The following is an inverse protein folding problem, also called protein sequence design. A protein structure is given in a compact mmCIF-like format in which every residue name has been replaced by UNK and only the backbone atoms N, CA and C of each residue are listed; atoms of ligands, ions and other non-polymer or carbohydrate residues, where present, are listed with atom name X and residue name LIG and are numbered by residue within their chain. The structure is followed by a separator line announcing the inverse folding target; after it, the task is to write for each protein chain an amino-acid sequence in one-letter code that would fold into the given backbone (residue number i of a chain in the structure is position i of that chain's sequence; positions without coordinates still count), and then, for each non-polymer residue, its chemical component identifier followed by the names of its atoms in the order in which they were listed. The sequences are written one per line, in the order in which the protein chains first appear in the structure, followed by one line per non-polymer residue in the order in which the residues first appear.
data_IF_104871376780
#
_entry.id   IF_104871376780
#
_cell.length_a   1.000
_cell.length_b   1.000
_cell.length_c   1.000
_cell.angle_alpha   90.00
_cell.angle_beta   90.00
_cell.angle_gamma   90.00
#
_symmetry.space_group_name_H-M   'P 1'
#
loop_
_entity.id
_entity.type
_entity.pdbx_description
1 polymer ?
#
# COMPACT_ATOMS: atom_id res chain seq x y z
N UNK A 1 -9.53 8.39 6.01
CA UNK A 1 -8.99 7.67 5.36
C UNK A 1 -8.40 7.67 4.49
N UNK A 2 -6.59 7.61 3.95
CA UNK A 2 -5.73 8.13 3.27
C UNK A 2 -5.81 7.55 2.01
N UNK A 3 -6.97 6.86 1.34
CA UNK A 3 -7.07 5.73 0.29
C UNK A 3 -6.26 6.22 -0.94
N UNK A 4 -6.90 7.58 -1.19
CA UNK A 4 -6.43 7.66 -2.57
C UNK A 4 -5.04 8.49 -2.32
N UNK A 5 -4.42 8.67 -1.58
CA UNK A 5 -2.80 8.49 -1.44
C UNK A 5 -2.23 7.67 -1.00
N UNK A 6 -2.85 6.70 -0.74
CA UNK A 6 -2.18 5.20 -0.53
C UNK A 6 -2.12 4.61 -2.18
N UNK A 7 -3.40 4.70 -2.48
CA UNK A 7 -3.15 4.32 -3.82
C UNK A 7 -2.49 5.12 -4.81
N UNK A 8 -1.83 6.49 -4.91
CA UNK A 8 -0.68 6.75 -5.53
C UNK A 8 0.25 6.73 -5.18
N UNK A 9 0.12 6.28 -4.58
CA UNK A 9 1.95 6.16 -4.10
C UNK A 9 2.24 4.44 -4.41
N UNK A 10 0.89 3.45 -4.44
CA UNK A 10 0.69 2.17 -5.16
C UNK A 10 1.44 2.26 -6.43
N UNK A 11 0.54 3.22 -7.47
CA UNK A 11 0.79 3.01 -8.61
C UNK A 11 2.16 3.71 -9.33
N UNK A 12 2.22 4.66 -7.97
CA UNK A 12 4.13 5.27 -8.37
C UNK A 12 5.03 4.13 -7.99
N UNK A 13 4.95 3.55 -7.16
CA UNK A 13 6.10 2.85 -6.86
C UNK A 13 5.87 1.41 -7.26
N UNK A 14 4.79 0.89 -7.54
CA UNK A 14 4.72 -0.36 -8.46
C UNK A 14 4.40 -0.42 -10.34
N UNK A 15 4.61 1.55 -10.20
CA UNK A 15 4.46 1.57 -12.05
C UNK A 15 3.06 0.72 -12.40
N UNK A 16 1.65 0.68 -12.10
CA UNK A 16 0.68 0.30 -12.35
C UNK A 16 0.02 0.98 -13.20
N UNK A 17 -0.01 2.10 -13.41
CA UNK A 17 -0.67 3.39 -14.63
C UNK A 17 -1.98 2.39 -14.69
N UNK A 18 -2.97 2.62 -15.34
CA UNK A 18 -4.35 2.21 -15.85
C UNK A 18 -4.79 1.68 -14.79
N UNK A 19 -4.02 0.22 -14.80
CA UNK A 19 -4.62 -0.81 -13.64
C UNK A 19 -4.91 -0.26 -12.08
N UNK A 20 -4.06 0.61 -11.80
CA UNK A 20 -3.53 1.41 -10.12
C UNK A 20 -5.07 1.94 -10.07
N UNK A 21 -5.28 2.71 -11.44
CA UNK A 21 -6.29 3.60 -11.24
C UNK A 21 -7.94 3.09 -11.12
N UNK A 22 -8.03 1.90 -11.71
CA UNK A 22 -9.12 0.64 -11.17
C UNK A 22 -9.62 0.50 -9.70
N UNK A 23 -7.93 0.80 -8.97
CA UNK A 23 -8.11 0.12 -7.50
C UNK A 23 -8.83 0.45 -6.61
N UNK A 24 -10.08 0.11 -6.25
CA UNK A 24 -10.74 -0.08 -4.94
C UNK A 24 -10.57 -0.31 -3.66
N UNK A 25 -11.47 0.33 -2.76
CA UNK A 25 -10.94 -0.34 -1.02
C UNK A 25 -11.20 -1.40 -0.96
N UNK A 26 -11.83 -2.61 -1.74
CA UNK A 26 -12.07 -3.68 -1.37
C UNK A 26 -11.21 -4.29 -2.79
N UNK A 27 -10.42 -3.93 -3.24
CA UNK A 27 -9.35 -4.47 -4.68
C UNK A 27 -8.52 -5.10 -3.79
N UNK A 28 -8.35 -6.29 -3.93
CA UNK A 28 -7.32 -7.20 -3.29
C UNK A 28 -5.78 -7.12 -3.91
N UNK A 29 -4.92 -6.67 -3.27
CA UNK A 29 -3.53 -6.61 -3.70
C UNK A 29 -2.39 -7.88 -3.53
N UNK A 30 -2.52 -8.46 -2.68
CA UNK A 30 -1.47 -9.67 -1.92
C UNK A 30 -2.09 -10.57 -2.88
N UNK A 31 -1.14 -11.25 -3.86
CA UNK A 31 -1.71 -12.27 -4.44
C UNK A 31 -2.27 -11.84 -6.36
N UNK A 32 -2.75 -10.87 -6.34
CA UNK A 32 -3.44 -10.20 -7.25
C UNK A 32 -2.40 -9.41 -8.02
N UNK A 33 -2.01 -8.66 -7.76
CA UNK A 33 -0.96 -7.54 -8.63
C UNK A 33 -0.03 -8.49 -8.84
N UNK A 34 0.75 -9.00 -10.04
CA UNK A 34 2.02 -9.49 -9.99
C UNK A 34 2.98 -8.74 -9.66
N UNK A 35 2.76 -7.60 -9.65
CA UNK A 35 4.14 -6.00 -9.69
C UNK A 35 4.48 -6.28 -7.98
N UNK A 36 3.52 -6.98 -7.12
CA UNK A 36 3.43 -6.87 -5.71
C UNK A 36 4.01 -8.07 -5.23
N UNK A 37 5.41 -8.28 -5.58
CA UNK A 37 6.19 -9.41 -5.22
C UNK A 37 6.95 -8.69 -3.21
N UNK A 38 7.88 -9.95 -2.87
CA UNK A 38 8.31 -9.40 -1.69
C UNK A 38 9.60 -8.21 -1.62
N UNK A 39 10.62 -7.92 -2.84
CA UNK A 39 11.03 -6.75 -3.14
C UNK A 39 9.97 -5.08 -3.38
N UNK A 40 9.14 -5.77 -3.63
CA UNK A 40 7.86 -4.37 -4.12
C UNK A 40 7.77 -4.73 -2.92
N UNK A 41 7.10 -4.95 -1.89
CA UNK A 41 6.81 -5.15 -0.35
C UNK A 41 7.54 -3.84 0.24
N UNK A 42 8.94 -4.25 0.22
CA UNK A 42 9.98 -3.49 0.74
C UNK A 42 9.77 -2.34 0.04
N UNK A 43 9.80 -2.37 -0.99
CA UNK A 43 9.79 -0.72 -1.90
C UNK A 43 9.36 0.50 -1.27
N UNK A 44 7.71 -0.52 -1.08
CA UNK A 44 6.57 0.15 -1.24
C UNK A 44 6.80 0.94 0.25
N UNK A 45 6.73 -0.09 1.60
CA UNK A 45 6.95 0.39 3.02
C UNK A 45 7.98 1.64 2.98
N UNK A 46 9.09 1.31 2.46
CA UNK A 46 9.72 2.84 2.03
C UNK A 46 9.33 4.02 1.96
N UNK A 47 8.22 3.75 0.20
CA UNK A 47 7.57 5.22 0.10
C UNK A 47 6.98 5.47 0.74
N UNK A 48 5.92 4.64 1.20
CA UNK A 48 5.02 5.33 2.28
C UNK A 48 5.52 6.12 3.34
N UNK A 49 6.35 5.42 4.06
CA UNK A 49 6.86 6.03 5.29
C UNK A 49 7.54 7.70 4.59
N UNK A 50 7.86 7.62 3.52
CA UNK A 50 8.59 9.11 2.99
C UNK A 50 7.22 9.70 2.77
N UNK A 51 6.27 9.46 2.01
CA UNK A 51 5.65 10.28 1.34
C UNK A 51 4.29 10.99 2.66
N UNK A 52 4.03 10.01 4.07
CA UNK A 52 2.71 10.22 4.51
C UNK A 52 3.68 10.67 6.42
N UNK A 53 5.40 10.44 6.06
CA UNK A 53 6.12 10.56 7.14
C UNK A 53 5.70 9.91 8.55
N UNK A 54 5.52 8.61 8.55
CA UNK A 54 5.76 7.50 9.06
C UNK A 54 6.62 6.51 9.31
N UNK A 55 6.39 6.09 9.90
CA UNK A 55 7.33 5.04 10.71
C UNK A 55 6.84 3.46 10.61
N UNK A 56 7.10 2.63 9.78
CA UNK A 56 6.60 1.21 9.93
C UNK A 56 7.46 0.28 10.18
N UNK A 57 7.28 -0.30 11.16
CA UNK A 57 8.29 -1.36 11.90
C UNK A 57 7.69 -2.82 11.20
N UNK A 58 9.32 -3.41 10.82
CA UNK A 58 8.45 -5.11 10.08
C UNK A 58 6.99 -5.91 11.43
N UNK A 59 7.67 -5.60 12.45
CA UNK A 59 6.34 -6.34 13.33
C UNK A 59 4.61 -5.66 13.10
N UNK A 60 4.96 -4.63 12.43
CA UNK A 60 3.69 -3.41 12.12
C UNK A 60 2.71 -4.35 11.37
N UNK A 61 3.35 -5.40 10.48
CA UNK A 61 3.05 -5.51 8.68
C UNK A 61 3.06 -7.19 8.78
N UNK A 62 1.40 -7.09 8.13
CA UNK A 62 1.08 -8.87 8.60
C UNK A 62 0.47 -9.03 7.53
N UNK A 63 0.41 -10.72 7.08
CA UNK A 63 -0.19 -10.69 5.67
C UNK A 63 -2.05 -9.41 5.51
N UNK A 64 -2.40 -9.56 6.23
CA UNK A 64 -3.66 -8.46 6.43
C UNK A 64 -3.68 -6.96 6.06
N UNK A 65 -2.01 -6.50 6.31
CA UNK A 65 -1.91 -5.40 5.95
C UNK A 65 -2.23 -4.99 4.21
N UNK A 66 -1.58 -6.42 3.74
CA UNK A 66 -1.70 -5.55 1.80
C UNK A 66 -2.65 -6.65 1.56
N UNK A 67 -3.79 -6.97 1.97
CA UNK A 67 -4.98 -7.96 1.32
C UNK A 67 -5.47 -7.06 0.53
N UNK A 68 -6.20 -6.09 1.07
CA UNK A 68 -6.85 -4.91 -0.25
C UNK A 68 -6.02 -3.41 -0.16
N UNK A 69 -6.84 -3.19 -0.86
CA UNK A 69 -5.97 -1.20 -0.50
C UNK A 69 -6.57 -0.93 0.56
N UNK A 70 -7.96 -1.33 0.64
CA UNK A 70 -8.49 -0.53 2.28
C UNK A 70 -8.03 -0.57 3.52
N UNK A 71 -7.44 -1.98 3.95
CA UNK A 71 -6.51 -2.86 4.38
C UNK A 71 -5.37 -1.89 4.75
N UNK A 72 -4.80 -1.40 3.73
CA UNK A 72 -3.38 -0.86 3.49
C UNK A 72 -3.60 0.19 4.05
N UNK A 73 -4.90 1.40 3.51
CA UNK A 73 -5.24 3.03 3.51
C UNK A 73 -5.30 2.83 5.10
N UNK A 74 -6.39 1.47 5.70
CA UNK A 74 -6.39 2.12 7.12
C UNK A 74 -5.06 1.44 8.08
N UNK A 75 -4.38 0.96 7.49
CA UNK A 75 -3.11 0.52 8.60
C UNK A 75 -2.25 2.24 8.24
N UNK A 76 -1.97 2.71 7.34
CA UNK A 76 -1.35 4.05 7.36
C UNK A 76 -2.43 5.20 8.03
N UNK A 77 -3.54 4.88 7.92
CA UNK A 77 -4.24 5.77 8.87
C UNK A 77 -4.01 6.08 10.27
N UNK A 78 -3.71 4.60 10.92
CA UNK A 78 -3.70 4.26 12.12
C UNK A 78 -2.32 5.01 11.94
N UNK A 79 -1.14 4.71 11.56
CA UNK A 79 0.23 5.04 11.83
C UNK A 79 0.55 6.90 11.85
N UNK A 80 -0.60 7.14 11.42
CA UNK A 80 -0.58 9.05 10.96
C UNK A 80 -1.14 9.24 12.31
N UNK A 81 -2.31 8.82 13.07
CA UNK A 81 -2.86 9.07 14.16
C UNK A 81 -2.35 9.33 15.60
#
# INVERSE_FOLDING_TARGET
MQLDEVKNVLIDTLNLGPAGQALQADSPLLGSLPELDSMAVVTLIGALEEHFGIMIDDDDISASTFETLGSLAAFVSAKMA
#
